data_IF_973075976861
#
_entry.id   IF_973075976861
#
_cell.length_a   1.000
_cell.length_b   1.000
_cell.length_c   1.000
_cell.angle_alpha   90.00
_cell.angle_beta   90.00
_cell.angle_gamma   90.00
#
_symmetry.space_group_name_H-M   'P 1'
#
loop_
_entity.id
_entity.type
_entity.pdbx_description
1 polymer ?
#
# COMPACT_ATOMS: atom_id res chain seq x y z
N UNK A 1 17.26 -36.12 8.73
CA UNK A 1 16.71 -36.15 7.66
C UNK A 1 16.77 -37.45 6.40
N UNK A 2 15.83 -38.23 7.40
CA UNK A 2 15.82 -39.79 6.37
C UNK A 2 14.06 -40.35 6.62
N UNK A 3 12.97 -39.55 7.01
CA UNK A 3 11.91 -40.18 7.29
C UNK A 3 10.68 -39.79 6.30
N UNK A 4 11.19 -39.04 5.69
CA UNK A 4 10.57 -38.49 4.67
C UNK A 4 10.19 -38.70 3.05
N UNK A 5 11.01 -40.15 2.87
CA UNK A 5 11.21 -40.57 1.61
C UNK A 5 10.21 -42.13 1.36
N UNK A 6 9.28 -42.53 2.43
CA UNK A 6 8.72 -43.67 2.58
C UNK A 6 7.27 -43.80 2.30
N UNK A 7 6.79 -42.15 2.24
CA UNK A 7 5.16 -42.20 1.95
C UNK A 7 4.70 -41.56 0.46
N UNK A 8 5.77 -42.34 -0.52
CA UNK A 8 5.13 -41.41 -1.65
C UNK A 8 4.73 -42.92 -2.72
N UNK A 9 4.93 -44.18 -2.00
CA UNK A 9 5.06 -45.98 -2.83
C UNK A 9 3.86 -46.56 -2.06
N UNK A 10 3.02 -45.81 -1.53
CA UNK A 10 1.83 -47.11 -1.36
C UNK A 10 0.57 -46.58 -1.63
N UNK A 11 -0.09 -47.11 -2.60
CA UNK A 11 -1.44 -46.76 -3.13
C UNK A 11 -1.90 -46.30 -4.64
N UNK A 12 -1.19 -46.93 -5.13
CA UNK A 12 -2.36 -47.02 -6.92
C UNK A 12 -2.14 -48.63 -7.24
N UNK A 13 -3.34 -49.09 -6.92
CA UNK A 13 -3.90 -50.06 -7.38
C UNK A 13 -5.46 -50.12 -7.17
N UNK A 14 -5.86 -50.17 -8.90
CA UNK A 14 -6.93 -50.31 -9.42
C UNK A 14 -8.34 -49.61 -9.09
N UNK A 15 -8.84 -48.76 -9.61
CA UNK A 15 -10.35 -48.88 -10.25
C UNK A 15 -10.29 -48.46 -11.60
N UNK A 16 -10.83 -49.45 -12.04
CA UNK A 16 -11.13 -49.87 -13.43
C UNK A 16 -12.01 -48.09 -14.26
N UNK A 17 -12.10 -47.14 -14.62
CA UNK A 17 -12.44 -46.45 -15.76
C UNK A 17 -13.97 -47.04 -15.95
N UNK A 18 -15.35 -46.51 -15.97
CA UNK A 18 -16.27 -47.09 -16.07
C UNK A 18 -16.34 -46.17 -17.65
N UNK A 19 -16.77 -46.99 -18.74
CA UNK A 19 -16.71 -46.87 -20.14
C UNK A 19 -18.23 -45.75 -20.18
N UNK A 20 -18.07 -44.81 -21.17
CA UNK A 20 -19.09 -43.77 -21.39
C UNK A 20 -20.09 -44.65 -22.41
N UNK A 21 -21.64 -45.27 -21.19
CA UNK A 21 -22.83 -45.19 -22.10
C UNK A 21 -23.77 -43.92 -21.33
N UNK A 22 -24.09 -43.32 -22.84
CA UNK A 22 -25.04 -42.36 -22.70
C UNK A 22 -25.87 -41.87 -21.74
N UNK A 23 -26.48 -40.45 -21.52
CA UNK A 23 -27.10 -40.06 -20.92
C UNK A 23 -28.15 -41.36 -20.23
N UNK A 24 -27.36 -41.34 -18.77
CA UNK A 24 -27.89 -42.09 -17.43
C UNK A 24 -28.33 -41.12 -16.55
N UNK A 25 -29.74 -40.96 -16.62
CA UNK A 25 -30.38 -40.45 -15.43
C UNK A 25 -29.53 -40.53 -14.09
N UNK A 26 -28.97 -39.33 -13.35
CA UNK A 26 -27.97 -39.81 -12.08
C UNK A 26 -28.90 -40.78 -11.24
N UNK A 27 -28.42 -41.59 -10.85
CA UNK A 27 -28.91 -42.92 -9.68
C UNK A 27 -29.55 -41.79 -8.79
N UNK A 28 -30.44 -42.38 -8.03
CA UNK A 28 -31.50 -41.56 -6.82
C UNK A 28 -30.61 -41.43 -5.42
N UNK A 29 -29.42 -42.54 -5.94
CA UNK A 29 -28.39 -42.36 -4.41
C UNK A 29 -27.83 -41.28 -4.94
N UNK A 30 -27.27 -41.38 -6.23
CA UNK A 30 -26.13 -40.30 -6.45
C UNK A 30 -26.58 -38.99 -6.45
N UNK A 31 -28.02 -38.58 -6.59
CA UNK A 31 -28.87 -37.35 -6.79
C UNK A 31 -28.81 -37.01 -4.89
N UNK A 32 -29.35 -37.83 -3.99
CA UNK A 32 -29.14 -37.55 -2.83
C UNK A 32 -27.71 -37.28 -2.63
N UNK A 33 -26.60 -38.02 -2.62
CA UNK A 33 -25.05 -37.45 -2.42
C UNK A 33 -24.33 -36.06 -2.79
N UNK A 34 -24.87 -35.78 -4.56
CA UNK A 34 -24.91 -34.88 -4.91
C UNK A 34 -25.31 -33.38 -4.16
N UNK A 35 -26.70 -33.57 -4.09
CA UNK A 35 -27.71 -32.55 -3.02
C UNK A 35 -27.35 -32.15 -1.67
N UNK A 36 -26.75 -33.53 -0.99
CA UNK A 36 -26.25 -33.01 0.34
C UNK A 36 -24.72 -32.20 0.04
N UNK A 37 -23.74 -32.64 -1.07
CA UNK A 37 -22.91 -32.00 -0.79
C UNK A 37 -22.65 -30.67 -1.30
N UNK A 38 -24.39 -29.94 -2.10
CA UNK A 38 -24.51 -29.28 -2.62
C UNK A 38 -24.94 -28.30 -1.62
N UNK A 39 -25.95 -28.95 -0.79
CA UNK A 39 -26.32 -27.92 0.78
C UNK A 39 -25.13 -28.01 1.87
N UNK A 40 -24.44 -28.72 1.65
CA UNK A 40 -23.03 -28.71 2.75
C UNK A 40 -22.37 -27.58 2.17
N UNK A 41 -21.93 -27.15 0.84
CA UNK A 41 -21.30 -26.23 0.12
C UNK A 41 -21.87 -24.31 0.20
N UNK A 42 -23.22 -24.86 0.24
CA UNK A 42 -24.03 -23.72 0.43
C UNK A 42 -23.65 -23.41 2.12
N UNK A 43 -24.43 -24.41 2.65
CA UNK A 43 -24.00 -24.26 4.34
C UNK A 43 -22.72 -23.31 4.69
N UNK A 44 -21.63 -23.88 4.27
CA UNK A 44 -20.28 -23.76 4.47
C UNK A 44 -19.99 -21.96 3.40
N UNK A 45 -20.19 -21.57 2.21
CA UNK A 45 -20.49 -20.41 1.96
C UNK A 45 -21.38 -19.42 2.61
N UNK A 46 -23.00 -19.66 3.04
CA UNK A 46 -23.30 -18.81 4.34
C UNK A 46 -22.39 -19.01 5.22
N UNK A 47 -21.81 -19.50 5.86
CA UNK A 47 -20.97 -19.81 7.41
C UNK A 47 -20.29 -18.62 6.99
N UNK A 48 -19.26 -18.71 6.00
CA UNK A 48 -18.44 -17.80 5.34
C UNK A 48 -18.74 -16.34 5.65
N UNK A 49 -20.10 -16.23 4.62
CA UNK A 49 -20.15 -14.88 4.59
C UNK A 49 -20.48 -14.38 5.58
N UNK A 50 -21.30 -15.02 6.96
CA UNK A 50 -21.83 -14.92 8.10
C UNK A 50 -20.38 -14.37 8.88
N UNK A 51 -19.15 -14.96 8.61
CA UNK A 51 -18.34 -14.87 9.46
C UNK A 51 -17.30 -13.66 8.69
N UNK A 52 -17.40 -13.40 7.52
CA UNK A 52 -17.06 -11.82 6.88
C UNK A 52 -18.20 -10.77 7.07
N UNK A 53 -18.95 -10.86 7.25
CA UNK A 53 -20.31 -9.78 7.85
C UNK A 53 -20.01 -9.38 9.21
N UNK A 54 -19.65 -10.24 9.81
CA UNK A 54 -19.62 -10.07 11.53
C UNK A 54 -18.35 -9.85 11.57
N UNK A 55 -17.25 -9.88 11.16
CA UNK A 55 -15.69 -9.20 11.23
C UNK A 55 -15.99 -8.08 10.33
N UNK A 56 -16.55 -7.53 9.34
CA UNK A 56 -16.79 -6.43 8.90
C UNK A 56 -17.83 -4.97 9.51
N UNK A 57 -18.46 -6.21 10.62
CA UNK A 57 -18.51 -5.45 11.99
C UNK A 57 -18.16 -4.93 12.51
N UNK A 58 -17.45 -5.67 13.56
CA UNK A 58 -16.05 -5.33 13.99
C UNK A 58 -15.09 -4.67 12.99
N UNK A 59 -15.36 -3.05 12.69
CA UNK A 59 -14.17 -2.35 12.21
C UNK A 59 -13.20 -2.17 13.04
N UNK A 60 -12.16 -2.42 12.27
CA UNK A 60 -10.42 -2.16 12.42
C UNK A 60 -10.36 -1.21 13.90
N UNK A 61 -10.25 -2.11 14.75
CA UNK A 61 -10.14 -1.74 16.00
C UNK A 61 -8.48 -0.23 16.72
N UNK A 62 -8.11 -0.20 15.51
CA UNK A 62 -6.83 1.01 15.20
C UNK A 62 -6.97 1.71 13.95
N UNK A 63 -8.03 2.20 13.74
CA UNK A 63 -8.12 3.22 13.21
C UNK A 63 -8.15 4.68 14.01
N UNK A 64 -7.28 5.48 14.03
CA UNK A 64 -7.24 7.35 14.34
C UNK A 64 -8.39 7.45 14.29
N UNK A 65 -9.18 7.69 15.38
CA UNK A 65 -10.75 8.45 14.99
C UNK A 65 -10.59 9.88 14.40
N UNK A 66 -10.82 10.49 12.52
CA UNK A 66 -11.09 10.60 12.32
C UNK A 66 -12.08 11.74 12.55
N UNK A 67 -12.61 12.16 13.34
CA UNK A 67 -14.15 12.91 13.76
C UNK A 67 -14.91 13.84 12.21
N UNK A 68 -14.81 13.15 11.51
CA UNK A 68 -16.46 12.58 10.88
C UNK A 68 -17.56 12.47 11.14
N UNK A 69 -17.80 13.11 11.97
CA UNK A 69 -19.43 13.00 12.61
C UNK A 69 -20.55 14.29 11.21
N UNK A 70 -21.08 13.59 10.45
CA UNK A 70 -22.39 14.60 10.39
C UNK A 70 -22.69 15.31 11.32
N UNK A 71 -22.31 16.41 11.62
CA UNK A 71 -23.19 17.35 12.75
C UNK A 71 -24.27 18.36 12.04
N UNK A 72 -24.83 18.69 12.66
CA UNK A 72 -25.90 19.77 11.62
C UNK A 72 -25.08 20.73 12.02
N UNK A 73 -24.92 21.54 10.57
CA UNK A 73 -24.42 22.57 10.57
C UNK A 73 -24.52 23.81 11.54
N UNK A 74 -23.75 24.32 12.62
CA UNK A 74 -23.53 24.70 13.33
C UNK A 74 -22.60 25.64 12.76
N UNK A 75 -22.74 26.71 12.40
CA UNK A 75 -21.36 27.59 11.01
C UNK A 75 -20.77 28.13 12.29
N UNK A 76 -19.51 27.88 12.45
CA UNK A 76 -18.43 27.65 13.35
C UNK A 76 -17.77 29.57 12.74
N UNK A 77 -18.35 30.27 14.21
CA UNK A 77 -17.96 31.97 13.97
C UNK A 77 -17.16 32.00 13.41
N UNK A 78 -17.22 33.22 12.44
CA UNK A 78 -15.47 33.32 11.72
C UNK A 78 -14.51 34.16 12.73
N UNK A 79 -13.35 33.57 12.38
CA UNK A 79 -11.84 33.65 13.13
C UNK A 79 -11.87 35.08 13.67
N UNK A 80 -12.43 36.14 12.44
CA UNK A 80 -12.30 36.88 12.46
C UNK A 80 -12.86 38.06 13.28
N UNK A 81 -14.55 37.58 13.67
CA UNK A 81 -15.10 37.81 14.63
C UNK A 81 -14.64 37.91 16.56
N UNK A 82 -13.74 37.14 16.28
CA UNK A 82 -12.88 36.95 17.66
C UNK A 82 -11.85 37.54 17.97
N UNK A 83 -11.32 37.90 17.07
CA UNK A 83 -10.13 39.14 16.84
C UNK A 83 -10.28 40.66 16.81
N UNK A 84 -11.32 40.77 16.07
CA UNK A 84 -12.77 42.39 15.72
C UNK A 84 -13.28 42.89 17.40
N UNK A 85 -13.14 41.99 18.30
CA UNK A 85 -14.06 42.43 19.62
C UNK A 85 -13.16 43.15 20.46
N UNK A 86 -13.21 44.69 20.37
CA UNK A 86 -12.48 45.56 21.10
C UNK A 86 -12.69 45.06 22.74
N UNK A 87 -11.37 44.95 22.88
CA UNK A 87 -11.22 43.68 24.55
C UNK A 87 -11.46 45.20 25.07
N UNK A 88 -12.10 45.19 26.16
CA UNK A 88 -12.15 45.92 27.72
C UNK A 88 -10.84 45.75 28.16
N UNK A 89 -10.26 46.95 28.78
CA UNK A 89 -9.23 46.48 29.52
C UNK A 89 -9.41 46.24 30.64
N UNK A 90 -8.78 44.91 30.90
CA UNK A 90 -9.08 44.18 32.59
C UNK A 90 -8.04 44.97 33.47
N UNK A 91 -8.92 45.04 34.53
CA UNK A 91 -8.54 45.88 35.95
C UNK A 91 -6.76 45.36 36.59
N UNK A 92 -6.66 46.99 36.70
CA UNK A 92 -4.71 46.47 37.13
C UNK A 92 -4.51 44.87 38.12
N UNK A 93 -5.52 45.01 39.02
CA UNK A 93 -5.27 44.10 39.94
C UNK A 93 -5.01 42.52 39.29
N UNK A 94 -5.59 42.21 37.85
CA UNK A 94 -6.07 41.04 37.58
C UNK A 94 -4.74 40.65 36.55
N UNK A 95 -3.93 41.97 36.39
CA UNK A 95 -3.16 41.92 35.16
C UNK A 95 -1.95 42.13 35.89
N UNK A 96 -1.80 41.91 37.26
CA UNK A 96 -0.62 41.69 38.24
C UNK A 96 -0.11 40.45 38.31
N UNK A 97 -1.67 39.79 38.92
CA UNK A 97 -1.48 37.93 39.16
C UNK A 97 -1.17 37.68 37.98
N UNK A 98 -1.75 37.58 36.66
CA UNK A 98 -1.55 37.25 35.34
C UNK A 98 0.11 37.58 34.75
N UNK A 99 0.95 38.14 34.96
CA UNK A 99 2.49 38.65 35.26
C UNK A 99 3.35 37.95 35.50
N UNK A 100 2.88 37.59 36.90
CA UNK A 100 3.09 36.42 37.83
C UNK A 100 3.38 34.68 36.88
N UNK A 101 2.87 34.29 36.02
CA UNK A 101 2.02 33.36 34.98
C UNK A 101 3.20 33.22 33.99
N UNK A 102 3.63 34.48 33.56
CA UNK A 102 4.26 34.19 32.36
C UNK A 102 5.56 34.39 32.99
N UNK A 103 6.28 33.64 33.89
CA UNK A 103 7.50 33.76 34.20
C UNK A 103 8.75 33.22 33.16
N UNK A 104 8.26 32.83 32.04
CA UNK A 104 8.97 32.52 30.36
C UNK A 104 9.39 33.94 29.88
N UNK A 105 8.32 34.97 29.94
CA UNK A 105 9.12 36.06 28.68
C UNK A 105 10.19 36.61 29.29
N UNK A 106 10.67 36.98 30.97
CA UNK A 106 12.10 37.31 31.04
C UNK A 106 12.87 36.78 31.39
N UNK A 107 12.87 34.90 31.51
CA UNK A 107 13.83 34.22 31.37
C UNK A 107 14.63 33.67 29.80
N UNK A 108 13.25 34.27 28.82
CA UNK A 108 13.77 34.13 27.71
C UNK A 108 14.61 35.49 27.32
N UNK A 109 14.00 36.70 27.69
CA UNK A 109 15.30 37.99 27.96
C UNK A 109 16.34 37.84 28.76
N UNK A 110 16.23 37.19 29.40
CA UNK A 110 17.88 37.43 30.63
C UNK A 110 18.77 36.15 29.69
N UNK A 111 17.96 35.58 28.90
CA UNK A 111 19.10 34.38 27.51
C UNK A 111 19.57 34.98 27.03
N UNK A 112 18.36 35.70 26.29
CA UNK A 112 19.29 36.41 25.02
C UNK A 112 20.10 38.05 25.49
N UNK A 113 19.82 38.59 26.74
CA UNK A 113 20.75 39.57 27.60
C UNK A 113 21.81 39.06 27.81
N UNK A 114 22.23 37.69 27.57
CA UNK A 114 23.52 37.05 28.53
C UNK A 114 23.31 37.45 29.89
N UNK A 115 22.39 37.88 30.56
CA UNK A 115 22.75 37.64 31.95
C UNK A 115 22.60 36.41 32.88
N UNK A 116 22.44 35.51 32.10
CA UNK A 116 22.35 33.60 32.29
C UNK A 116 23.97 33.62 32.30
N UNK A 117 24.74 33.53 30.94
CA UNK A 117 25.90 33.17 30.68
C UNK A 117 26.74 34.04 31.57
N UNK A 118 26.51 34.93 32.54
CA UNK A 118 27.73 35.49 33.10
C UNK A 118 27.78 35.00 34.33
N UNK A 119 26.69 34.15 34.89
CA UNK A 119 26.82 33.85 36.10
C UNK A 119 27.61 32.75 36.68
N UNK A 120 29.10 32.46 37.70
CA UNK A 120 30.32 32.64 37.78
C UNK A 120 30.61 30.60 37.58
N UNK A 121 29.09 29.55 37.51
CA UNK A 121 28.90 28.40 36.96
C UNK A 121 29.12 28.00 35.46
N UNK A 122 28.24 29.02 34.88
CA UNK A 122 27.52 28.98 33.41
C UNK A 122 28.89 29.15 32.59
N UNK A 123 28.96 30.54 32.89
CA UNK A 123 31.07 30.93 32.23
C UNK A 123 31.64 29.95 31.78
N UNK A 124 31.73 28.95 32.52
CA UNK A 124 33.37 28.02 32.04
C UNK A 124 32.64 26.49 31.66
N UNK A 125 31.10 26.81 30.79
CA UNK A 125 30.58 25.87 30.15
C UNK A 125 30.23 26.40 28.72
N UNK A 126 30.26 28.18 28.19
CA UNK A 126 30.27 28.50 27.16
C UNK A 126 30.45 27.87 26.19
N UNK A 127 31.70 27.38 25.86
CA UNK A 127 31.75 26.26 24.61
C UNK A 127 30.86 25.32 24.28
N UNK A 128 30.20 24.82 25.24
CA UNK A 128 29.65 23.57 24.82
C UNK A 128 28.00 24.29 24.90
N UNK A 129 27.69 24.76 25.31
CA UNK A 129 26.40 25.82 25.12
C UNK A 129 26.38 26.40 23.62
N UNK A 130 27.40 26.69 23.23
CA UNK A 130 27.47 27.02 21.55
C UNK A 130 27.40 26.14 20.90
N UNK A 131 27.94 24.91 21.50
CA UNK A 131 28.10 23.91 20.86
C UNK A 131 26.27 23.32 20.61
N UNK A 132 26.03 22.96 21.44
CA UNK A 132 24.14 22.74 21.80
C UNK A 132 24.01 23.75 20.50
N UNK A 133 23.92 25.09 20.76
CA UNK A 133 22.72 26.13 19.52
C UNK A 133 23.29 25.51 18.39
N UNK A 134 24.21 25.46 18.01
CA UNK A 134 24.45 24.80 16.75
C UNK A 134 24.26 23.68 15.82
N UNK A 135 23.65 23.06 17.12
CA UNK A 135 23.55 21.51 16.57
C UNK A 135 21.97 21.77 16.04
N UNK A 136 21.24 22.85 17.50
CA UNK A 136 19.65 23.18 17.60
C UNK A 136 19.39 23.85 15.70
N UNK A 137 20.97 24.69 15.44
CA UNK A 137 20.09 25.24 13.93
C UNK A 137 20.62 24.22 12.88
N UNK A 138 21.35 23.80 13.05
CA UNK A 138 21.67 22.35 11.86
C UNK A 138 20.51 21.36 12.38
N UNK A 139 19.73 21.18 13.71
CA UNK A 139 18.56 20.29 13.43
C UNK A 139 17.51 20.65 12.41
N UNK A 140 17.06 21.92 12.49
CA UNK A 140 16.01 23.25 12.46
C UNK A 140 16.21 22.86 10.80
N UNK A 141 17.67 22.85 10.15
CA UNK A 141 18.01 23.20 8.59
C UNK A 141 17.71 21.56 8.26
N UNK A 142 17.85 20.56 8.74
CA UNK A 142 17.74 19.42 8.73
C UNK A 142 16.06 19.41 8.43
N UNK A 143 15.03 19.68 9.04
CA UNK A 143 13.83 19.77 9.10
C UNK A 143 13.31 20.33 7.78
N UNK A 144 13.70 21.28 7.22
CA UNK A 144 13.85 21.90 5.94
C UNK A 144 13.79 21.26 4.80
N UNK A 145 15.06 20.25 5.02
CA UNK A 145 15.60 19.57 3.82
C UNK A 145 14.54 17.91 3.79
N UNK A 146 13.92 17.72 4.45
CA UNK A 146 13.80 16.71 4.59
C UNK A 146 11.68 16.67 3.98
N UNK A 147 11.08 17.88 3.86
CA UNK A 147 10.16 18.71 3.17
C UNK A 147 10.56 18.93 1.78
N UNK A 148 11.61 19.08 1.42
CA UNK A 148 11.82 19.07 -0.12
C UNK A 148 12.01 17.60 -0.80
N UNK A 149 12.90 16.38 0.01
CA UNK A 149 12.95 14.97 -0.17
C UNK A 149 11.80 14.81 -0.15
N UNK A 150 10.73 14.44 0.52
CA UNK A 150 9.88 14.23 0.47
C UNK A 150 8.91 14.26 -0.89
N UNK A 151 8.87 15.52 -1.10
CA UNK A 151 8.30 15.84 -2.52
C UNK A 151 8.61 15.51 -3.94
N UNK A 152 10.20 15.43 -3.63
CA UNK A 152 10.96 15.07 -5.05
C UNK A 152 10.88 13.47 -4.92
N UNK A 153 10.59 12.73 -3.95
CA UNK A 153 10.25 11.42 -4.41
C UNK A 153 8.98 11.03 -4.36
N UNK A 154 7.90 11.67 -3.66
CA UNK A 154 6.74 12.02 -4.30
C UNK A 154 6.56 11.81 -5.99
N UNK A 155 7.43 12.96 -6.41
CA UNK A 155 7.25 13.51 -7.93
C UNK A 155 7.80 11.92 -8.83
N UNK A 156 9.32 11.53 -8.12
CA UNK A 156 9.72 10.48 -8.82
C UNK A 156 8.91 9.18 -8.86
N UNK A 157 8.56 9.07 -7.84
CA UNK A 157 7.40 7.93 -7.61
C UNK A 157 6.42 7.95 -8.87
N UNK A 158 5.83 9.23 -8.86
CA UNK A 158 4.13 8.87 -10.32
C UNK A 158 5.67 8.87 -11.97
N UNK A 159 6.42 9.99 -11.67
CA UNK A 159 7.37 9.40 -13.06
C UNK A 159 7.65 7.66 -13.19
N UNK A 160 8.22 7.27 -12.20
CA UNK A 160 8.32 5.88 -12.50
C UNK A 160 6.89 4.77 -12.70
N UNK A 161 6.06 5.43 -12.30
CA UNK A 161 4.88 4.84 -12.72
C UNK A 161 4.18 5.26 -13.86
N UNK A 162 4.53 6.12 -14.60
CA UNK A 162 4.09 7.11 -15.59
C UNK A 162 4.55 6.16 -16.62
N UNK A 163 6.32 6.43 -16.73
CA UNK A 163 7.37 5.46 -17.45
C UNK A 163 7.09 3.99 -17.46
N UNK A 164 6.57 3.49 -16.43
CA UNK A 164 6.02 1.81 -16.24
C UNK A 164 4.55 1.90 -17.23
N UNK A 165 3.66 2.53 -17.15
CA UNK A 165 2.56 2.53 -18.08
C UNK A 165 2.45 2.56 -19.58
N UNK A 166 3.53 4.10 -19.76
CA UNK A 166 4.02 3.66 -21.53
C UNK A 166 5.06 2.69 -21.79
N UNK A 167 6.12 1.77 -20.84
CA UNK A 167 6.44 0.70 -21.39
C UNK A 167 5.53 -0.11 -21.60
N UNK A 168 4.61 -0.74 -20.83
CA UNK A 168 3.17 -1.53 -21.01
C UNK A 168 2.31 -1.18 -22.37
N UNK A 169 2.27 -0.21 -22.63
CA UNK A 169 1.51 0.20 -23.67
C UNK A 169 2.18 -0.15 -24.41
N UNK A 170 3.13 0.83 -24.89
CA UNK A 170 4.19 0.23 -25.96
C UNK A 170 4.56 -1.35 -26.24
N UNK A 171 4.96 -2.52 -25.31
CA UNK A 171 4.59 -3.65 -25.26
C UNK A 171 4.21 -4.46 -26.10
N UNK A 172 2.91 -3.94 -25.65
CA UNK A 172 1.16 -4.21 -25.67
C UNK A 172 1.18 -3.81 -27.52
N UNK A 173 1.29 -3.06 -27.49
CA UNK A 173 1.72 -2.64 -29.31
C UNK A 173 2.51 -3.46 -30.04
N UNK A 174 3.49 -4.06 -29.65
CA UNK A 174 4.64 -4.52 -30.13
C UNK A 174 4.13 -6.05 -29.96
N UNK A 175 3.63 -6.52 -29.41
CA UNK A 175 3.18 -7.58 -29.45
C UNK A 175 2.33 -7.58 -30.46
N UNK A 176 1.25 -6.87 -29.94
CA UNK A 176 -0.02 -7.01 -31.29
C UNK A 176 0.78 -7.23 -32.76
N UNK A 177 1.63 -6.53 -33.07
CA UNK A 177 2.44 -6.76 -34.13
C UNK A 177 3.03 -7.97 -34.73
N UNK A 178 3.43 -8.72 -33.40
CA UNK A 178 4.18 -9.79 -33.67
C UNK A 178 3.01 -10.66 -33.77
N UNK A 179 1.83 -10.59 -33.46
CA UNK A 179 0.65 -11.79 -33.45
C UNK A 179 0.79 -12.20 -34.83
N UNK A 180 0.34 -13.77 -35.13
CA UNK A 180 0.62 -14.23 -36.19
C UNK A 180 -0.76 -13.32 -37.45
N UNK A 181 -1.70 -13.30 -36.85
CA UNK A 181 -2.59 -12.46 -37.56
C UNK A 181 -2.89 -11.49 -37.80
N UNK A 182 -1.55 -10.56 -37.17
CA UNK A 182 -1.30 -9.41 -37.27
C UNK A 182 -0.38 -9.32 -38.62
N UNK A 183 0.42 -10.18 -38.45
CA UNK A 183 1.29 -10.90 -39.60
C UNK A 183 1.09 -10.92 -40.92
N UNK A 184 0.40 -12.01 -40.53
CA UNK A 184 -0.91 -12.55 -41.82
C UNK A 184 -1.69 -11.14 -42.72
N UNK A 185 -2.01 -10.45 -41.80
CA UNK A 185 -2.97 -9.59 -42.91
C UNK A 185 -2.04 -8.38 -42.60
N UNK A 186 -0.47 -8.40 -42.60
CA UNK A 186 0.39 -7.39 -42.80
C UNK A 186 1.22 -7.31 -44.21
N UNK A 187 1.35 -8.79 -44.43
CA UNK A 187 2.32 -9.82 -45.31
C UNK A 187 1.29 -10.39 -46.79
N UNK A 188 -0.09 -9.70 -46.60
CA UNK A 188 -1.49 -10.33 -47.53
C UNK A 188 -1.02 -9.80 -48.70
N UNK A 189 -0.53 -8.50 -48.73
CA UNK A 189 -0.57 -7.51 -49.88
C UNK A 189 0.23 -8.28 -50.72
N UNK A 190 1.65 -8.57 -50.39
CA UNK A 190 2.53 -9.31 -50.67
C UNK A 190 2.45 -10.71 -51.33
N UNK A 191 1.48 -11.30 -51.07
CA UNK A 191 1.33 -12.60 -51.67
C UNK A 191 1.57 -13.70 -50.82
N UNK A 192 2.79 -14.10 -49.90
CA UNK A 192 3.07 -14.56 -48.93
C UNK A 192 2.39 -15.02 -47.98
N UNK A 193 2.01 -16.69 -47.66
CA UNK A 193 1.42 -17.41 -46.79
C UNK A 193 2.01 -17.74 -45.74
N UNK A 194 1.49 -17.73 -44.47
CA UNK A 194 2.19 -18.55 -42.92
C UNK A 194 2.43 -19.69 -43.22
N UNK A 195 3.21 -20.62 -42.99
CA UNK A 195 3.02 -22.19 -43.14
C UNK A 195 2.02 -22.65 -41.69
N UNK A 196 1.07 -23.55 -41.88
CA UNK A 196 0.30 -23.98 -40.96
C UNK A 196 0.98 -25.37 -40.52
N UNK A 197 1.39 -25.63 -40.95
CA UNK A 197 2.31 -26.85 -40.42
C UNK A 197 2.90 -26.79 -39.53
N UNK A 198 3.53 -27.30 -38.44
CA UNK A 198 4.55 -27.43 -37.68
C UNK A 198 5.91 -28.32 -38.33
N UNK A 199 7.21 -27.97 -38.24
CA UNK A 199 8.58 -28.46 -39.23
C UNK A 199 8.84 -30.08 -38.65
N UNK A 200 8.74 -30.81 -39.22
CA UNK A 200 9.08 -32.42 -39.15
C UNK A 200 10.43 -32.13 -38.82
N UNK A 201 11.15 -32.65 -37.52
CA UNK A 201 12.63 -33.17 -37.84
C UNK A 201 12.97 -34.25 -38.49
N UNK A 202 13.70 -33.84 -39.53
CA UNK A 202 14.36 -35.56 -40.57
C UNK A 202 15.54 -35.52 -39.24
N UNK A 203 14.71 -37.36 -38.54
CA UNK A 203 16.52 -38.11 -38.34
C UNK A 203 17.30 -37.87 -39.68
N UNK A 204 18.07 -37.42 -39.58
CA UNK A 204 19.16 -38.21 -40.57
C UNK A 204 19.85 -39.07 -40.20
N UNK A 205 19.47 -40.72 -40.86
CA UNK A 205 19.77 -41.50 -41.28
C UNK A 205 21.24 -41.03 -41.65
N UNK A 206 22.30 -41.40 -41.04
CA UNK A 206 23.27 -41.41 -42.28
C UNK A 206 23.51 -42.67 -41.87
N UNK A 207 23.52 -43.24 -43.02
CA UNK A 207 23.95 -44.72 -43.48
C UNK A 207 25.55 -45.44 -42.74
N UNK A 208 25.97 -45.95 -42.02
CA UNK A 208 26.64 -46.53 -41.68
C UNK A 208 27.58 -46.76 -42.93
N UNK A 209 28.64 -46.06 -42.84
CA UNK A 209 29.58 -46.60 -44.06
C UNK A 209 30.64 -47.88 -43.82
N UNK A 210 30.49 -48.64 -44.64
CA UNK A 210 31.14 -49.83 -44.55
C UNK A 210 32.52 -49.74 -44.08
#
# INVERSE_FOLDING_TARGET
>A
MKSFLRRITKGKESQSAPVAKGNRVLSEKEIAVQQEQLQEQRAQAAARQRAILSAQKQGPRNHPKTHSDAQPRVEKPSFWKRFSSKRKKPDPQVRAAKQKKNAIGPVIRDLLSGEFLTKEGVTRHIPYLLFISALFVVYIAMGYQFERIEREKMKKKERIEELSAEFKTLQADFESRLQQSSVERNIADLGLIQPVEPPYLLEQIVPAQP
#
